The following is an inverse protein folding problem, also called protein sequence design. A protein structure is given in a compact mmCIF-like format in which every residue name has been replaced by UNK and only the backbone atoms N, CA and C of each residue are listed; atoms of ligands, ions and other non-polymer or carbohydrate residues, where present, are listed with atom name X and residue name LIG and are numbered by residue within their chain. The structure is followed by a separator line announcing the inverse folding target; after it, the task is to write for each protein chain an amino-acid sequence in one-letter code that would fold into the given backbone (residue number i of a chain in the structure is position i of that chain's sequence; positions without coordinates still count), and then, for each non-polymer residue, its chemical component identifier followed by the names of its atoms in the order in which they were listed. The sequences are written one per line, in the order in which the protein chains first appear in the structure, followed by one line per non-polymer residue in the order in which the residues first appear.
data_IF_373315404459
#
_entry.id   IF_373315404459
#
_cell.length_a   1.000
_cell.length_b   1.000
_cell.length_c   1.000
_cell.angle_alpha   90.00
_cell.angle_beta   90.00
_cell.angle_gamma   90.00
#
_symmetry.space_group_name_H-M   'P 1'
#
loop_
_entity.id
_entity.type
_entity.pdbx_description
1 polymer ?
#
# COMPACT_ATOMS: atom_id res chain seq x y z
N UNK A 1 -7.49 5.67 -71.04
CA UNK A 1 -5.79 4.52 -70.66
C UNK A 1 -6.36 3.63 -69.63
N UNK A 2 -6.29 2.35 -69.76
CA UNK A 2 -7.14 1.25 -69.13
C UNK A 2 -5.43 1.02 -68.32
N UNK A 3 -5.57 0.97 -66.67
CA UNK A 3 -4.42 0.41 -66.15
C UNK A 3 -4.56 -1.09 -66.34
N UNK A 4 -3.23 -1.65 -66.68
CA UNK A 4 -3.27 -2.83 -66.36
C UNK A 4 -3.14 -3.26 -64.60
N UNK A 5 -3.87 -4.99 -64.92
CA UNK A 5 -4.31 -5.48 -63.73
C UNK A 5 -2.98 -5.65 -62.46
N UNK A 6 -1.87 -5.54 -63.85
CA UNK A 6 -0.30 -5.58 -62.79
C UNK A 6 -0.52 -4.42 -61.93
N UNK A 7 -0.69 -3.37 -62.73
CA UNK A 7 -0.41 -1.76 -61.88
C UNK A 7 -1.72 -1.97 -60.87
N UNK A 8 -2.20 -1.91 -60.87
CA UNK A 8 -3.62 -2.29 -59.69
C UNK A 8 -3.17 -3.07 -58.21
N UNK A 9 -2.22 -4.42 -58.64
CA UNK A 9 -1.68 -5.22 -57.86
C UNK A 9 -0.62 -4.83 -57.20
N UNK A 10 0.22 -3.96 -57.93
CA UNK A 10 1.50 -3.08 -57.07
C UNK A 10 1.17 -1.93 -56.57
N UNK A 11 0.16 -1.03 -56.64
CA UNK A 11 -0.78 -0.35 -55.89
C UNK A 11 -1.04 -0.62 -54.53
N UNK A 12 -1.93 -1.60 -54.77
CA UNK A 12 -2.32 -2.43 -53.74
C UNK A 12 -1.52 -3.11 -52.72
N UNK A 13 -0.17 -3.65 -53.02
CA UNK A 13 0.68 -4.27 -52.37
C UNK A 13 1.31 -2.79 -51.25
N UNK A 14 1.75 -1.91 -52.72
CA UNK A 14 2.55 -0.25 -51.59
C UNK A 14 1.56 0.31 -50.66
N UNK A 15 -0.04 -0.04 -50.63
CA UNK A 15 -0.87 0.45 -49.98
C UNK A 15 -0.84 -0.27 -48.48
N UNK A 16 -0.89 -1.61 -48.72
CA UNK A 16 -0.90 -2.64 -47.26
C UNK A 16 0.27 -2.79 -46.38
N UNK A 17 1.89 -2.06 -47.73
CA UNK A 17 3.19 -1.99 -46.41
C UNK A 17 2.76 -0.43 -46.21
N UNK A 18 1.99 0.52 -46.40
CA UNK A 18 2.11 1.51 -45.65
C UNK A 18 1.38 1.68 -44.39
N UNK A 19 0.15 0.75 -44.68
CA UNK A 19 -0.69 0.86 -43.43
C UNK A 19 -0.42 0.38 -42.24
N UNK A 20 0.94 -0.91 -42.27
CA UNK A 20 1.34 -1.42 -41.30
C UNK A 20 3.12 -0.32 -40.40
N UNK A 21 3.42 0.37 -41.51
CA UNK A 21 4.49 1.37 -41.12
C UNK A 21 4.14 2.64 -40.36
N UNK A 22 2.64 2.96 -40.13
CA UNK A 22 2.34 4.01 -39.55
C UNK A 22 2.60 3.63 -37.94
N UNK A 23 2.09 2.26 -37.65
CA UNK A 23 2.04 1.62 -36.41
C UNK A 23 3.28 1.37 -35.75
N UNK A 24 4.05 1.00 -36.44
CA UNK A 24 5.59 0.50 -35.41
C UNK A 24 6.29 1.91 -35.86
N UNK A 25 6.49 2.80 -36.83
CA UNK A 25 7.43 3.89 -36.33
C UNK A 25 6.35 4.63 -35.20
N UNK A 26 5.30 4.74 -35.49
CA UNK A 26 5.01 5.37 -33.69
C UNK A 26 5.08 4.45 -32.39
N UNK A 27 5.17 3.47 -32.47
CA UNK A 27 5.63 2.63 -31.29
C UNK A 27 6.90 3.03 -30.85
N UNK A 28 7.58 2.90 -31.94
CA UNK A 28 9.33 3.19 -31.83
C UNK A 28 9.70 4.58 -30.93
N UNK A 29 8.93 5.54 -31.69
CA UNK A 29 8.93 6.94 -31.44
C UNK A 29 8.60 7.25 -29.40
N UNK A 30 7.32 6.16 -29.58
CA UNK A 30 6.91 6.01 -27.97
C UNK A 30 8.24 5.22 -26.75
N UNK A 31 8.95 4.53 -27.73
CA UNK A 31 9.61 4.20 -26.35
C UNK A 31 10.91 5.32 -26.58
N UNK A 32 11.41 5.73 -27.49
CA UNK A 32 12.31 7.03 -27.48
C UNK A 32 11.61 7.78 -26.39
N UNK A 33 10.39 8.21 -26.13
CA UNK A 33 9.55 9.04 -25.39
C UNK A 33 10.09 8.50 -24.06
N UNK A 34 9.44 7.23 -23.38
CA UNK A 34 10.10 6.54 -22.49
C UNK A 34 11.43 7.07 -21.94
N UNK A 35 12.21 6.63 -22.89
CA UNK A 35 13.96 6.66 -22.29
C UNK A 35 13.82 8.45 -22.06
N UNK A 36 13.23 9.11 -22.90
CA UNK A 36 13.70 10.18 -22.31
C UNK A 36 13.01 10.77 -20.53
N UNK A 37 11.88 10.11 -20.35
CA UNK A 37 11.29 9.98 -19.17
C UNK A 37 12.58 9.21 -18.18
N UNK A 38 13.16 8.20 -18.48
CA UNK A 38 14.15 8.00 -17.25
C UNK A 38 14.85 9.00 -17.37
N UNK A 39 15.90 10.08 -18.41
CA UNK A 39 16.57 10.72 -18.15
C UNK A 39 15.75 12.10 -17.43
N UNK A 40 14.91 12.50 -17.74
CA UNK A 40 14.67 13.71 -17.08
C UNK A 40 14.09 13.30 -15.81
N UNK A 41 13.86 12.32 -15.39
CA UNK A 41 13.37 12.21 -14.15
C UNK A 41 14.90 11.36 -12.91
N UNK A 42 15.97 11.70 -13.91
CA UNK A 42 17.49 11.23 -13.18
C UNK A 42 17.74 12.37 -12.85
N UNK A 43 17.46 13.43 -14.19
CA UNK A 43 17.70 14.88 -13.97
C UNK A 43 16.46 15.86 -12.54
N UNK A 44 15.95 14.76 -12.16
CA UNK A 44 15.07 15.38 -11.32
C UNK A 44 13.81 16.32 -11.84
N UNK A 45 13.49 16.58 -13.10
CA UNK A 45 12.50 17.45 -14.00
C UNK A 45 11.59 16.53 -14.17
N UNK A 46 10.93 16.55 -12.82
CA UNK A 46 9.51 15.62 -12.96
C UNK A 46 8.76 15.98 -14.02
N UNK A 47 8.20 17.16 -13.96
CA UNK A 47 7.32 18.01 -15.12
C UNK A 47 7.41 17.66 -16.24
N UNK A 48 9.06 17.50 -16.96
CA UNK A 48 9.18 17.60 -18.15
C UNK A 48 9.36 15.75 -18.45
N UNK A 49 9.85 14.97 -17.03
CA UNK A 49 9.32 13.37 -17.70
C UNK A 49 7.92 13.25 -17.83
N UNK A 50 7.08 13.98 -17.04
CA UNK A 50 5.22 14.00 -17.05
C UNK A 50 5.05 13.94 -18.54
N UNK A 51 5.62 15.32 -19.14
CA UNK A 51 5.22 15.56 -20.44
C UNK A 51 5.81 14.44 -21.39
N UNK A 52 7.07 13.92 -21.30
CA UNK A 52 7.80 13.08 -22.49
C UNK A 52 6.85 11.35 -22.26
N UNK A 53 6.09 11.51 -20.47
CA UNK A 53 5.30 10.02 -20.54
C UNK A 53 3.70 10.12 -21.29
N UNK A 54 3.31 11.46 -21.29
CA UNK A 54 1.91 11.43 -21.34
C UNK A 54 2.28 11.42 -23.22
N UNK A 55 3.48 12.00 -23.86
CA UNK A 55 4.06 11.83 -25.21
C UNK A 55 4.12 10.44 -25.73
N UNK A 56 4.35 9.86 -24.86
CA UNK A 56 4.79 8.29 -25.41
C UNK A 56 3.20 7.57 -25.63
N UNK A 57 2.11 8.30 -24.28
CA UNK A 57 0.93 7.21 -24.80
C UNK A 57 0.11 8.10 -25.85
N UNK A 58 0.21 9.26 -26.20
CA UNK A 58 -0.55 9.76 -27.52
C UNK A 58 -0.12 8.98 -28.81
N UNK A 59 1.11 8.62 -28.75
CA UNK A 59 1.98 7.66 -29.64
C UNK A 59 1.71 6.64 -30.01
N UNK A 60 1.56 5.73 -28.98
CA UNK A 60 1.19 4.57 -28.87
C UNK A 60 0.34 4.45 -27.62
N UNK A 61 -0.96 4.29 -27.72
CA UNK A 61 -2.03 4.26 -26.52
C UNK A 61 -1.95 2.90 -25.87
N UNK A 62 -1.29 1.44 -26.86
CA UNK A 62 -1.24 0.27 -26.23
C UNK A 62 0.19 -0.03 -25.71
N UNK A 63 0.87 1.07 -25.39
CA UNK A 63 1.99 1.10 -24.45
C UNK A 63 1.86 0.69 -22.83
N UNK A 64 1.89 -0.12 -22.04
CA UNK A 64 1.38 -0.30 -20.76
C UNK A 64 2.28 0.14 -19.90
N UNK A 65 3.33 0.52 -20.08
CA UNK A 65 4.66 1.30 -19.14
C UNK A 65 4.54 2.78 -19.32
N UNK A 66 3.62 3.59 -20.17
CA UNK A 66 3.59 5.11 -20.14
C UNK A 66 3.08 5.54 -19.56
N UNK A 67 1.42 4.58 -18.82
CA UNK A 67 0.71 5.31 -17.45
C UNK A 67 1.24 5.44 -16.55
N UNK A 68 2.11 3.93 -16.11
CA UNK A 68 2.51 3.90 -15.07
C UNK A 68 3.80 5.23 -14.76
N UNK A 69 4.61 5.06 -16.01
CA UNK A 69 5.61 6.74 -15.76
C UNK A 69 4.65 8.00 -15.62
N UNK A 70 3.39 7.94 -16.44
CA UNK A 70 2.63 9.63 -16.18
C UNK A 70 2.10 9.24 -14.66
N UNK A 71 2.39 8.37 -14.08
CA UNK A 71 1.81 8.46 -12.58
C UNK A 71 2.88 8.58 -11.28
N UNK A 72 4.23 7.78 -11.78
CA UNK A 72 5.31 8.07 -11.05
C UNK A 72 6.13 9.72 -11.41
N UNK A 73 6.05 10.27 -12.70
CA UNK A 73 5.97 11.08 -12.78
C UNK A 73 5.53 12.71 -12.12
N UNK A 74 3.83 12.27 -11.98
CA UNK A 74 3.17 13.48 -11.57
C UNK A 74 3.52 13.24 -9.73
N UNK A 75 3.25 11.88 -9.88
CA UNK A 75 4.04 11.52 -7.70
C UNK A 75 4.74 12.34 -7.61
N UNK A 76 6.06 11.93 -8.12
CA UNK A 76 7.42 12.86 -8.05
C UNK A 76 7.07 14.54 -7.68
N UNK A 77 6.64 15.05 -8.46
CA UNK A 77 6.50 16.79 -7.81
C UNK A 77 5.60 16.67 -6.77
N UNK A 78 5.27 15.94 -6.13
CA UNK A 78 4.34 15.81 -5.01
C UNK A 78 5.47 16.29 -4.12
N UNK A 79 5.19 16.99 -2.89
CA UNK A 79 6.28 17.39 -1.55
C UNK A 79 5.45 16.94 -0.58
N UNK A 80 6.10 15.90 0.65
CA UNK A 80 5.19 15.80 1.52
C UNK A 80 5.63 16.69 2.67
N UNK A 81 4.55 17.08 3.33
CA UNK A 81 4.63 18.27 4.28
C UNK A 81 4.26 19.76 3.84
N UNK A 82 4.10 19.67 2.77
CA UNK A 82 3.73 20.93 2.14
C UNK A 82 2.06 21.29 1.84
N UNK A 83 1.38 22.22 2.39
CA UNK A 83 -0.24 21.93 2.29
C UNK A 83 -0.56 23.30 0.96
N UNK A 84 0.45 23.48 -0.01
CA UNK A 84 -0.32 24.37 -0.66
C UNK A 84 -1.55 23.61 -1.85
N UNK A 85 -2.28 24.40 -2.48
CA UNK A 85 -3.72 23.57 -2.97
C UNK A 85 -2.60 23.25 -4.50
N UNK A 86 -1.61 23.73 -5.13
CA UNK A 86 -0.57 23.08 -6.28
C UNK A 86 -0.38 21.67 -5.74
N UNK A 87 0.30 21.23 -4.47
CA UNK A 87 0.84 20.09 -3.92
C UNK A 87 0.06 19.15 -4.22
N UNK A 88 -1.47 19.70 -3.34
CA UNK A 88 -2.51 18.92 -2.62
C UNK A 88 -2.91 18.44 -4.36
N UNK A 89 -2.92 19.69 -5.19
CA UNK A 89 -3.40 18.65 -6.57
C UNK A 89 -2.75 17.43 -7.43
N UNK A 90 -1.29 17.85 -6.74
CA UNK A 90 -0.63 16.54 -7.85
C UNK A 90 -0.67 15.64 -7.29
N UNK A 91 -0.89 15.17 -5.71
CA UNK A 91 -1.36 14.49 -5.13
C UNK A 91 -2.65 13.85 -5.43
N UNK A 92 -3.59 14.70 -5.95
CA UNK A 92 -4.81 14.03 -5.92
C UNK A 92 -4.83 13.32 -7.64
N UNK A 93 -4.07 14.52 -8.72
CA UNK A 93 -3.54 13.82 -9.86
C UNK A 93 -2.76 12.07 -10.04
N UNK A 94 -1.99 12.52 -8.74
CA UNK A 94 -1.25 10.90 -8.54
C UNK A 94 -2.01 9.86 -7.68
N UNK A 95 -3.25 9.87 -7.26
CA UNK A 95 -3.68 9.43 -6.57
C UNK A 95 -4.90 9.12 -7.63
N UNK A 96 -5.37 9.33 -8.83
CA UNK A 96 -6.59 9.15 -10.04
C UNK A 96 -5.53 8.15 -10.63
N UNK A 97 -4.26 8.72 -11.24
CA UNK A 97 -3.50 7.81 -12.08
C UNK A 97 -3.25 6.38 -11.72
N UNK A 98 -2.94 6.46 -10.12
CA UNK A 98 -2.77 5.40 -9.73
C UNK A 98 -3.80 4.29 -9.49
N UNK A 99 -5.28 4.82 -8.85
CA UNK A 99 -6.42 4.17 -9.26
C UNK A 99 -6.40 3.84 -10.65
N UNK A 100 -6.52 4.23 -11.56
CA UNK A 100 -6.69 3.90 -13.05
C UNK A 100 -5.77 2.51 -13.34
N UNK A 101 -4.55 2.83 -12.88
CA UNK A 101 -3.61 1.33 -13.35
C UNK A 101 -4.42 0.14 -12.28
N UNK A 102 -4.19 0.26 -11.07
CA UNK A 102 -5.16 -0.36 -10.10
C UNK A 102 -6.31 -1.51 -10.43
N UNK A 103 -7.13 -0.18 -11.60
CA UNK A 103 -7.97 -0.86 -11.85
C UNK A 103 -8.00 -1.84 -12.89
N UNK A 104 -6.92 -1.95 -14.44
CA UNK A 104 -6.54 -2.46 -15.25
C UNK A 104 -5.67 -3.61 -14.38
N UNK A 105 -5.05 -3.29 -13.65
CA UNK A 105 -4.47 -4.96 -13.14
C UNK A 105 -4.33 -4.60 -11.46
N UNK A 106 -5.47 -5.47 -10.85
CA UNK A 106 -5.96 -5.24 -8.94
C UNK A 106 -4.26 -6.08 -8.58
N UNK A 107 -3.46 -6.60 -8.82
CA UNK A 107 -2.46 -7.02 -8.37
C UNK A 107 -1.45 -5.72 -8.29
N UNK A 108 -1.27 -5.04 -8.67
CA UNK A 108 -0.38 -3.87 -9.18
C UNK A 108 -0.51 -3.27 -7.67
N UNK A 109 0.86 -3.69 -6.93
CA UNK A 109 1.13 -3.31 -5.58
C UNK A 109 1.68 -2.11 -5.74
N UNK A 110 2.35 -1.40 -6.63
CA UNK A 110 3.10 0.02 -6.79
C UNK A 110 1.75 0.96 -6.67
N UNK A 111 0.82 0.76 -7.40
CA UNK A 111 -0.66 1.38 -7.66
C UNK A 111 -0.70 1.43 -6.44
N UNK A 112 -1.67 0.38 -5.68
CA UNK A 112 -1.93 0.14 -4.54
C UNK A 112 -1.21 1.24 -3.16
N UNK A 113 0.20 0.68 -3.34
CA UNK A 113 1.13 1.13 -2.02
C UNK A 113 0.77 2.94 -2.17
N UNK A 114 1.00 3.57 -3.91
CA UNK A 114 0.77 4.59 -3.36
C UNK A 114 0.05 5.49 -3.48
N UNK A 115 -1.19 4.82 -3.68
CA UNK A 115 -2.70 5.31 -3.20
C UNK A 115 -2.55 5.46 -1.67
N UNK A 116 -2.34 4.28 -0.72
CA UNK A 116 -2.25 4.42 0.29
C UNK A 116 -1.40 5.64 0.88
N UNK A 117 -0.62 5.63 0.23
CA UNK A 117 0.41 6.81 0.88
C UNK A 117 0.57 8.15 0.55
N UNK A 118 -0.02 8.16 -0.13
CA UNK A 118 -0.86 9.57 -0.41
C UNK A 118 -1.62 9.88 0.23
N UNK A 119 -2.83 8.67 0.53
CA UNK A 119 -3.64 9.36 0.60
C UNK A 119 -3.65 9.75 2.75
N UNK A 120 -2.59 8.48 3.06
CA UNK A 120 -2.04 9.10 4.56
C UNK A 120 -1.03 10.23 4.54
N UNK A 121 -0.68 10.59 3.82
CA UNK A 121 0.37 11.80 3.44
C UNK A 121 -0.44 13.38 3.03
N UNK A 122 -2.12 13.00 2.76
CA UNK A 122 -2.83 13.89 2.84
C UNK A 122 -4.06 14.12 4.37
N UNK A 123 -3.70 13.13 4.95
CA UNK A 123 -4.36 13.05 6.38
C UNK A 123 -5.62 12.96 6.00
N UNK A 124 -6.00 12.10 4.98
CA UNK A 124 -7.53 11.37 4.64
C UNK A 124 -7.73 10.03 4.84
N UNK A 125 -8.05 9.67 6.22
CA UNK A 125 -7.94 8.33 6.75
C UNK A 125 -9.21 7.49 6.69
N UNK A 126 -10.12 8.29 6.36
CA UNK A 126 -11.58 7.48 5.52
C UNK A 126 -11.31 7.26 3.77
N UNK A 127 -10.69 7.72 3.09
CA UNK A 127 -10.71 7.22 1.96
C UNK A 127 -9.65 6.12 2.21
N UNK A 128 -8.20 6.31 2.77
CA UNK A 128 -7.08 5.75 3.08
C UNK A 128 -7.73 4.07 3.65
N UNK A 129 -8.62 4.03 4.61
CA UNK A 129 -9.30 3.04 5.07
C UNK A 129 -10.06 2.22 3.66
N UNK A 130 -11.05 2.79 2.90
CA UNK A 130 -11.95 2.34 2.10
C UNK A 130 -11.12 1.83 1.11
N UNK A 131 -9.88 2.50 0.53
CA UNK A 131 -8.86 1.94 -0.68
C UNK A 131 -8.56 0.65 0.20
N UNK A 132 -7.99 0.25 1.09
CA UNK A 132 -7.26 -0.44 1.58
C UNK A 132 -8.41 -1.70 1.56
N UNK A 133 -9.77 -1.34 1.98
CA UNK A 133 -10.62 -2.59 2.23
C UNK A 133 -11.43 -3.00 0.97
N UNK A 134 -11.59 -2.27 -0.05
CA UNK A 134 -11.79 -2.24 -1.44
C UNK A 134 -10.93 -4.13 -1.77
N UNK A 135 -9.38 -3.44 -2.04
CA UNK A 135 -8.31 -4.40 -2.09
C UNK A 135 -8.60 -6.18 -1.18
N UNK A 136 -8.40 -5.91 -0.01
CA UNK A 136 -9.23 -6.79 1.09
C UNK A 136 -10.04 -7.67 0.46
N UNK A 137 -11.06 -7.12 0.01
CA UNK A 137 -12.13 -7.59 -0.70
C UNK A 137 -12.35 -8.24 -1.50
N UNK A 138 -11.36 -7.68 -2.73
CA UNK A 138 -11.47 -8.32 -3.65
C UNK A 138 -11.19 -9.24 -4.56
N UNK A 139 -12.08 -10.15 -4.97
CA UNK A 139 -11.78 -11.74 -5.58
C UNK A 139 -10.52 -11.89 -6.14
N UNK A 140 -10.34 -10.90 -6.81
CA UNK A 140 -9.85 -10.71 -8.30
C UNK A 140 -7.87 -10.68 -7.83
N UNK A 141 -7.60 -10.34 -6.55
CA UNK A 141 -6.27 -9.86 -5.81
C UNK A 141 -6.26 -11.37 -5.27
N UNK A 142 -4.66 -11.64 -5.43
CA UNK A 142 -3.97 -12.71 -4.72
C UNK A 142 -4.28 -12.88 -2.94
N UNK A 143 -4.40 -14.09 -2.54
CA UNK A 143 -4.78 -14.03 -1.04
C UNK A 143 -3.76 -13.03 -0.52
N UNK A 144 -2.18 -13.83 -0.69
CA UNK A 144 -0.98 -12.67 -0.10
C UNK A 144 -1.12 -11.44 -0.05
N UNK A 145 -1.62 -10.57 -0.97
CA UNK A 145 -1.79 -9.13 -1.17
C UNK A 145 -2.90 -8.95 -0.75
N UNK A 146 -4.02 -9.79 -0.33
CA UNK A 146 -5.59 -9.40 0.37
C UNK A 146 -4.86 -9.43 1.83
N UNK A 147 -4.14 -10.11 2.04
CA UNK A 147 -3.72 -10.60 3.28
C UNK A 147 -2.38 -9.51 4.00
N UNK A 148 -2.07 -8.97 3.76
CA UNK A 148 -1.36 -7.59 3.56
C UNK A 148 -2.10 -6.47 3.87
N UNK A 149 -3.14 -5.98 2.96
CA UNK A 149 -4.07 -5.23 3.13
C UNK A 149 -5.41 -5.62 4.23
N UNK A 150 -5.73 -6.62 4.64
CA UNK A 150 -5.83 -6.58 6.05
C UNK A 150 -5.27 -6.57 7.57
N UNK A 151 -3.96 -6.59 7.06
CA UNK A 151 -3.00 -6.62 8.26
C UNK A 151 -2.59 -5.36 8.33
N UNK A 152 -3.23 -4.24 7.15
CA UNK A 152 -2.66 -2.73 7.37
C UNK A 152 -4.15 -2.29 8.43
N UNK A 153 -5.17 -2.89 7.52
CA UNK A 153 -6.48 -2.58 8.37
C UNK A 153 -6.80 -3.19 10.36
N UNK A 154 -6.21 -3.62 10.12
CA UNK A 154 -6.22 -4.49 11.58
C UNK A 154 -5.21 -3.67 12.68
N UNK A 155 -3.86 -3.25 12.05
CA UNK A 155 -2.92 -2.48 12.21
C UNK A 155 -3.64 -0.62 13.03
N UNK A 156 -5.23 -0.05 12.14
CA UNK A 156 -5.45 1.35 11.96
C UNK A 156 -6.45 0.70 13.09
N UNK A 157 -7.05 -0.68 13.19
CA UNK A 157 -7.85 -1.08 14.65
C UNK A 157 -7.46 -0.90 15.55
N UNK A 158 -5.90 -1.41 15.97
CA UNK A 158 -5.51 -1.43 17.26
C UNK A 158 -5.03 0.30 17.24
N UNK A 159 -4.72 1.32 16.38
CA UNK A 159 -4.22 1.97 16.64
C UNK A 159 -5.39 3.40 17.22
N UNK A 160 -6.41 3.06 16.60
CA UNK A 160 -7.75 3.74 17.63
C UNK A 160 -8.17 2.78 18.56
N UNK A 161 -7.42 1.61 19.05
CA UNK A 161 -8.36 1.31 20.62
C UNK A 161 -7.19 1.89 21.21
N UNK A 162 -5.94 1.79 21.09
CA UNK A 162 -4.43 2.21 21.62
C UNK A 162 -5.02 3.41 21.65
N UNK A 163 -5.14 4.79 21.43
CA UNK A 163 -5.45 6.26 21.31
C UNK A 163 -5.89 5.96 22.34
N UNK A 164 -7.29 5.30 22.76
CA UNK A 164 -7.99 5.32 24.15
C UNK A 164 -7.22 4.78 25.27
N UNK A 165 -6.29 3.40 25.08
CA UNK A 165 -6.21 3.03 26.65
C UNK A 165 -4.97 3.50 26.24
N UNK A 166 -3.98 3.95 25.79
CA UNK A 166 -2.61 4.99 26.10
C UNK A 166 -3.01 5.95 26.96
N UNK A 167 -4.34 6.66 27.05
CA UNK A 167 -4.25 8.01 26.89
C UNK A 167 -3.89 8.48 28.44
N UNK A 168 -3.03 9.65 28.48
CA UNK A 168 -2.63 9.92 29.91
C UNK A 168 -3.79 9.42 31.34
N UNK A 169 -5.06 9.88 31.00
CA UNK A 169 -5.71 10.07 31.68
C UNK A 169 -6.24 8.39 32.48
N UNK A 170 -6.45 7.35 31.04
CA UNK A 170 -6.51 6.09 31.24
C UNK A 170 -5.34 5.36 31.95
N UNK A 171 -4.81 6.02 32.65
CA UNK A 171 -2.87 5.42 32.80
C UNK A 171 -2.60 5.92 34.45
N UNK A 172 -2.49 4.58 35.21
CA UNK A 172 -2.13 5.09 36.74
C UNK A 172 -0.61 4.32 37.01
N UNK A 173 0.21 5.24 37.45
CA UNK A 173 1.34 4.67 37.60
C UNK A 173 1.38 3.89 39.20
N UNK A 174 1.47 2.94 39.62
CA UNK A 174 1.40 2.27 41.15
C UNK A 174 2.71 1.38 41.32
N UNK A 175 2.93 1.70 42.43
CA UNK A 175 4.56 1.80 43.60
C UNK A 175 4.08 0.14 44.25
N UNK A 176 4.37 -0.65 43.70
CA UNK A 176 4.58 -1.92 44.47
C UNK A 176 5.90 -2.30 45.46
N UNK A 177 6.58 -0.95 46.08
CA UNK A 177 7.81 -0.92 46.98
C UNK A 177 8.94 -1.57 46.05
N UNK A 178 8.83 -2.79 45.12
CA UNK A 178 10.22 -3.30 44.45
C UNK A 178 10.29 -2.69 43.18
N UNK A 179 8.90 -2.16 42.49
CA UNK A 179 8.54 -1.68 41.03
C UNK A 179 7.58 -0.89 41.43
N UNK A 180 7.73 0.49 40.01
CA UNK A 180 6.48 1.24 39.83
C UNK A 180 6.16 0.05 38.64
N UNK A 181 5.00 -0.10 38.53
CA UNK A 181 3.84 -0.91 37.41
C UNK A 181 2.45 0.24 36.60
N UNK A 182 2.65 0.61 35.62
CA UNK A 182 1.74 0.76 34.66
C UNK A 182 0.24 -0.20 35.18
N UNK A 183 -0.66 0.53 35.49
CA UNK A 183 -1.96 0.19 35.35
C UNK A 183 -2.69 0.90 34.72
N UNK A 184 -3.91 -0.10 33.81
CA UNK A 184 -4.47 0.64 32.85
C UNK A 184 -6.33 0.56 33.61
N UNK A 185 -6.25 2.13 33.34
CA UNK A 185 -7.77 1.99 33.93
C UNK A 185 -9.12 2.45 32.83
N UNK A 186 -10.38 2.19 33.19
CA UNK A 186 -11.29 2.56 32.30
C UNK A 186 -11.61 3.93 32.34
N UNK A 187 -11.44 4.72 30.91
CA UNK A 187 -11.92 5.87 29.90
C UNK A 187 -13.18 6.55 31.27
N UNK A 188 -12.88 7.26 31.66
CA UNK A 188 -14.76 8.27 31.83
C UNK A 188 -15.72 8.15 31.38
N UNK A 189 -15.38 8.21 29.87
CA UNK A 189 -16.64 8.28 29.15
C UNK A 189 -16.48 6.61 28.22
N UNK A 190 -17.60 5.45 28.96
CA UNK A 190 -18.00 4.34 28.67
C UNK A 190 -18.03 4.64 27.10
N UNK A 191 -18.41 5.39 26.50
CA UNK A 191 -18.47 5.04 24.88
C UNK A 191 -17.07 5.20 24.53
N UNK A 192 -15.96 5.71 24.95
CA UNK A 192 -14.31 5.60 24.35
C UNK A 192 -14.22 4.09 24.48
N UNK A 193 -14.77 3.64 25.89
CA UNK A 193 -14.11 2.30 26.16
C UNK A 193 -14.79 1.41 25.46
N UNK A 194 -16.27 1.63 25.17
CA UNK A 194 -16.73 0.50 24.37
C UNK A 194 -16.83 0.53 22.90
N UNK A 195 -15.62 1.85 22.34
CA UNK A 195 -15.01 2.37 20.98
C UNK A 195 -13.54 1.55 20.84
N UNK A 196 -13.13 1.36 22.01
CA UNK A 196 -11.48 0.57 22.37
C UNK A 196 -11.78 -1.08 21.99
N UNK A 197 -12.62 -1.53 22.75
CA UNK A 197 -13.14 -2.48 22.84
C UNK A 197 -13.47 -3.39 21.37
N UNK A 198 -14.45 -2.57 20.49
CA UNK A 198 -14.73 -2.95 19.38
C UNK A 198 -14.13 -2.94 18.39
N UNK A 199 -13.08 -1.83 18.52
CA UNK A 199 -11.95 -1.76 17.94
C UNK A 199 -10.76 -2.83 18.00
N UNK A 200 -10.30 -3.50 18.86
CA UNK A 200 -9.45 -4.20 19.25
C UNK A 200 -10.01 -5.55 18.74
N UNK A 201 -11.31 -5.51 19.03
CA UNK A 201 -12.08 -7.01 18.45
C UNK A 201 -12.33 -7.20 16.84
N UNK A 202 -12.31 -6.10 16.56
CA UNK A 202 -12.72 -6.12 14.94
C UNK A 202 -11.11 -5.97 14.03
N UNK A 203 -10.19 -5.40 14.80
CA UNK A 203 -8.82 -5.95 14.51
C UNK A 203 -8.57 -6.69 14.68
N UNK A 204 -8.68 -7.49 15.96
CA UNK A 204 -8.14 -9.24 15.86
C UNK A 204 -8.75 -10.08 14.78
N UNK A 205 -10.05 -10.02 14.55
CA UNK A 205 -11.08 -10.57 13.17
C UNK A 205 -9.89 -10.23 12.04
N UNK A 206 -9.45 -9.32 11.62
CA UNK A 206 -8.81 -9.05 10.30
C UNK A 206 -7.59 -9.43 10.60
N UNK A 207 -6.58 -9.60 11.45
CA UNK A 207 -5.51 -10.14 11.47
C UNK A 207 -5.36 -11.62 11.41
N UNK A 208 -6.39 -12.39 12.32
CA UNK A 208 -6.59 -13.81 12.08
C UNK A 208 -7.29 -14.09 10.65
N UNK A 209 -8.10 -13.30 9.64
CA UNK A 209 -8.22 -13.47 8.22
C UNK A 209 -7.13 -13.43 7.97
N UNK A 210 -6.61 -12.25 7.97
CA UNK A 210 -5.03 -11.92 7.19
C UNK A 210 -4.42 -13.37 7.39
N UNK A 211 -4.27 -13.74 8.37
CA UNK A 211 -3.84 -15.34 8.58
C UNK A 211 -3.75 -16.47 7.71
N UNK A 212 -5.64 -16.18 7.84
CA UNK A 212 -6.27 -17.57 7.23
C UNK A 212 -5.60 -17.43 5.72
N UNK A 213 -5.20 -16.23 5.21
CA UNK A 213 -5.18 -16.02 3.77
C UNK A 213 -3.89 -15.78 3.13
N UNK A 214 -2.75 -15.95 4.26
CA UNK A 214 -1.60 -16.12 4.37
C UNK A 214 -0.64 -16.36 5.55
N UNK A 215 -0.95 -17.76 5.78
CA UNK A 215 -0.01 -17.91 7.19
C UNK A 215 1.03 -17.49 7.22
N UNK A 216 2.24 -17.38 6.37
CA UNK A 216 2.98 -16.60 6.49
C UNK A 216 3.24 -15.25 6.76
N UNK A 217 2.33 -14.58 6.73
CA UNK A 217 2.13 -13.33 6.58
C UNK A 217 2.85 -12.38 8.05
N UNK A 218 4.12 -12.40 7.86
CA UNK A 218 4.60 -11.46 9.37
C UNK A 218 3.83 -10.38 10.06
N UNK A 219 3.53 -9.41 8.95
CA UNK A 219 3.03 -8.26 9.28
C UNK A 219 1.44 -8.78 10.05
N UNK A 220 0.54 -9.46 9.75
CA UNK A 220 -0.68 -9.70 10.19
C UNK A 220 -0.78 -10.65 11.35
N UNK A 221 0.48 -11.59 11.44
CA UNK A 221 0.99 -11.97 13.20
C UNK A 221 1.92 -11.22 14.00
N UNK A 222 2.30 -10.19 13.65
CA UNK A 222 2.77 -9.07 14.61
C UNK A 222 1.57 -7.93 14.92
N UNK A 223 0.35 -7.79 13.59
CA UNK A 223 -0.77 -7.06 13.99
C UNK A 223 -1.27 -8.08 15.15
N UNK A 224 -2.02 -9.07 15.15
CA UNK A 224 -2.28 -9.93 15.98
C UNK A 224 -1.62 -9.81 17.56
N UNK A 225 -0.30 -9.97 17.70
CA UNK A 225 0.33 -9.44 18.69
C UNK A 225 0.45 -8.23 19.58
N UNK A 226 0.07 -7.52 18.93
CA UNK A 226 -0.13 -5.97 19.25
C UNK A 226 -1.71 -5.91 19.86
N UNK A 227 -2.75 -6.43 18.99
CA UNK A 227 -4.10 -6.48 19.45
C UNK A 227 -4.70 -7.50 20.32
N UNK A 228 -3.68 -8.00 20.57
CA UNK A 228 -3.64 -9.52 21.92
C UNK A 228 -2.77 -8.82 22.94
N UNK A 229 -2.04 -7.45 22.81
CA UNK A 229 -1.86 -6.92 24.00
C UNK A 229 -2.59 -5.48 24.70
N UNK A 230 -2.99 -5.04 23.23
CA UNK A 230 -4.43 -4.41 23.72
C UNK A 230 -5.99 -5.09 24.43
N UNK A 231 -6.18 -5.85 24.09
CA UNK A 231 -7.33 -7.02 24.64
C UNK A 231 -6.35 -7.04 26.23
N UNK A 232 -5.14 -7.12 26.04
CA UNK A 232 -4.91 -7.57 27.74
C UNK A 232 -5.34 -6.52 28.35
N UNK A 233 -5.06 -5.41 28.26
CA UNK A 233 -4.85 -3.90 28.87
C UNK A 233 -6.41 -4.08 29.09
N UNK A 234 -7.43 -4.35 27.85
CA UNK A 234 -8.83 -4.13 28.13
C UNK A 234 -9.35 -4.79 29.28
N UNK A 235 -9.15 -6.10 28.87
CA UNK A 235 -9.28 -7.07 30.35
C UNK A 235 -8.61 -6.49 31.74
N UNK A 236 -7.36 -6.15 31.69
CA UNK A 236 -7.06 -5.31 33.19
C UNK A 236 -7.75 -4.87 33.77
N UNK A 237 -8.53 -3.89 32.57
CA UNK A 237 -9.45 -2.32 32.93
C UNK A 237 -10.55 -3.10 33.31
N UNK A 238 -11.19 -4.56 32.85
CA UNK A 238 -12.40 -4.97 33.64
C UNK A 238 -12.23 -5.95 34.50
N UNK A 239 -11.07 -5.80 34.95
CA UNK A 239 -10.59 -6.48 36.45
C UNK A 239 -10.67 -8.14 35.82
N UNK A 240 -10.71 -8.46 35.13
CA UNK A 240 -10.51 -10.12 34.59
C UNK A 240 -9.38 -10.53 34.52
N UNK A 241 -8.73 -10.63 35.52
CA UNK A 241 -7.48 -11.25 35.31
C UNK A 241 -7.14 -12.74 34.60
N UNK A 242 -7.94 -13.82 34.98
CA UNK A 242 -7.24 -14.61 34.21
C UNK A 242 -7.42 -14.68 32.83
N UNK A 243 -8.83 -14.05 32.58
CA UNK A 243 -8.78 -13.43 30.78
C UNK A 243 -7.56 -12.44 30.24
N UNK A 244 -6.77 -11.78 31.07
CA UNK A 244 -5.65 -11.23 30.75
C UNK A 244 -4.22 -12.31 30.72
N UNK A 245 -4.82 -13.22 31.66
CA UNK A 245 -3.88 -14.79 31.74
C UNK A 245 -3.74 -14.96 30.29
N UNK A 246 -4.72 -15.53 29.98
CA UNK A 246 -4.81 -16.34 28.66
C UNK A 246 -4.32 -15.67 27.59
N UNK A 247 -5.10 -14.30 27.26
CA UNK A 247 -4.46 -13.44 26.22
C UNK A 247 -3.30 -13.08 26.71
N UNK A 248 -2.47 -13.21 27.62
CA UNK A 248 -1.05 -13.18 27.39
C UNK A 248 -0.43 -14.16 26.94
N UNK A 249 -0.71 -15.35 26.99
CA UNK A 249 -0.23 -16.85 26.24
C UNK A 249 -0.09 -16.65 25.04
N UNK A 250 -1.65 -16.30 24.60
CA UNK A 250 -1.58 -16.13 22.84
C UNK A 250 -0.95 -14.72 22.59
N UNK A 251 -0.37 -13.69 23.15
CA UNK A 251 0.23 -13.10 23.07
C UNK A 251 1.88 -13.31 22.55
N UNK A 252 2.24 -14.40 23.43
CA UNK A 252 3.42 -14.89 23.82
C UNK A 252 4.00 -16.06 22.07
N UNK A 253 2.55 -16.94 21.98
CA UNK A 253 2.48 -17.39 20.93
C UNK A 253 2.58 -17.07 19.52
N UNK A 254 1.76 -15.89 19.43
CA UNK A 254 2.02 -14.81 18.18
C UNK A 254 3.26 -14.03 17.91
N UNK A 255 3.94 -13.52 18.84
CA UNK A 255 5.18 -12.93 19.29
C UNK A 255 5.91 -13.70 18.56
N UNK A 256 6.55 -15.27 18.83
CA UNK A 256 7.52 -16.30 18.76
C UNK A 256 7.05 -16.19 17.51
N UNK A 257 6.17 -16.59 16.92
CA UNK A 257 5.74 -16.48 15.29
C UNK A 257 5.78 -16.15 14.57
N UNK A 258 6.01 -14.68 15.15
CA UNK A 258 6.18 -13.23 14.18
C UNK A 258 7.39 -12.96 14.23
N UNK A 259 8.79 -13.73 15.04
CA UNK A 259 9.96 -13.78 14.92
C UNK A 259 10.75 -14.89 14.56
N UNK A 260 9.72 -15.87 14.34
CA UNK A 260 10.04 -17.19 13.38
C UNK A 260 10.40 -16.56 11.47
N UNK A 261 9.50 -16.11 11.65
CA UNK A 261 8.71 -15.63 10.01
C UNK A 261 9.69 -14.47 10.05
N UNK A 262 10.45 -13.89 10.37
CA UNK A 262 11.34 -12.34 10.36
C UNK A 262 12.55 -13.30 10.21
N UNK A 263 13.37 -14.15 10.96
CA UNK A 263 14.21 -14.67 10.33
C UNK A 263 14.03 -15.66 9.36
N UNK A 264 13.40 -16.43 9.35
CA UNK A 264 13.16 -16.65 7.85
C UNK A 264 12.97 -16.07 6.63
N UNK A 265 12.35 -15.29 6.75
CA UNK A 265 12.77 -13.83 5.49
C UNK A 265 14.22 -13.13 5.51
N UNK A 266 14.41 -12.96 6.66
CA UNK A 266 15.64 -12.70 6.68
C UNK A 266 17.03 -13.24 6.11
N UNK A 267 17.02 -14.51 6.52
CA UNK A 267 17.82 -15.80 6.03
C UNK A 267 17.20 -16.01 4.38
N UNK A 268 16.43 -15.64 3.75
CA UNK A 268 16.46 -16.06 2.62
C UNK A 268 16.46 -14.55 1.61
N UNK A 269 17.18 -13.97 2.15
CA UNK A 269 17.46 -12.20 1.51
C UNK A 269 19.03 -12.77 1.10
N UNK A 270 19.57 -12.47 -0.05
CA UNK A 270 20.61 -12.76 -0.77
C UNK A 270 21.66 -11.83 0.13
N UNK A 271 23.07 -12.08 0.33
CA UNK A 271 24.08 -11.31 0.92
C UNK A 271 24.06 -9.63 0.68
N UNK A 272 24.39 -9.02 1.33
CA UNK A 272 24.19 -7.36 0.76
C UNK A 272 25.56 -7.63 -0.47
N UNK A 273 25.73 -6.77 -1.69
CA UNK A 273 26.65 -6.34 -2.57
C UNK A 273 27.74 -6.53 -1.75
N UNK A 274 28.86 -7.21 -1.77
CA UNK A 274 30.29 -7.21 -1.37
C UNK A 274 30.22 -6.11 -2.11
N UNK A 275 30.85 -4.47 -1.38
CA UNK A 275 31.33 -3.11 -1.85
C UNK A 275 33.16 -3.84 -2.57
N UNK A 276 32.61 -4.02 -4.26
CA UNK A 276 34.15 -3.82 -4.28
C UNK A 276 35.12 -2.83 -3.69
N UNK A 277 36.27 -3.12 -3.06
CA UNK A 277 37.16 -2.00 -3.10
C UNK A 277 37.66 -1.77 -4.51
N UNK A 278 37.40 -0.25 -4.33
CA UNK A 278 37.89 0.53 -5.90
C UNK A 278 39.01 1.58 -4.91
#
# INVERSE_FOLDING_TARGET
MKLSQARIGILVLIALVSASGCGFIKGLRSKNELNKVAQSYKEKKFAEAEMHAKKALELDPSNENAPVFIARAIHAQYRKGVDSPENVAKANEAIQSYKELAKKDPNNDEAFTAVTVLLGSLNKPEEQSQWVEERAKNGSVEPKKRADAMAFLASKDWECSNQVTDSPSNQQKVDKGTSVVLVYIKPKDTADYDKAVRRMTVGLEKAENAIKLDNENEKAWSQKYNLLLEAKKLAQMDENTAKAQEIAKQAEEALKRTQELYEKKKAAQPPPPTAAAG
#
